data_IF_051797350185
#
_entry.id   IF_051797350185
#
_cell.length_a   1.000
_cell.length_b   1.000
_cell.length_c   1.000
_cell.angle_alpha   90.00
_cell.angle_beta   90.00
_cell.angle_gamma   90.00
#
_symmetry.space_group_name_H-M   'P 1'
#
loop_
_entity.id
_entity.type
_entity.pdbx_description
1 polymer ?
#
# COMPACT_ATOMS: atom_id res chain seq x y z
N UNK A 1 -7.08 13.37 4.03
CA UNK A 1 -7.99 12.27 3.45
C UNK A 1 -8.35 12.44 2.08
N UNK A 2 -7.71 11.20 1.73
CA UNK A 2 -8.07 11.34 0.09
C UNK A 2 -9.56 10.53 -0.02
N UNK A 3 -10.28 11.17 -1.18
CA UNK A 3 -11.47 10.59 -0.84
C UNK A 3 -12.03 9.54 -1.60
N UNK A 4 -11.06 8.34 -2.02
CA UNK A 4 -10.79 7.28 -2.85
C UNK A 4 -11.13 5.78 -2.21
N UNK A 5 -11.85 5.93 -1.12
CA UNK A 5 -12.17 4.77 -0.69
C UNK A 5 -11.48 3.77 -0.54
N UNK A 6 -10.45 3.81 -0.20
CA UNK A 6 -9.08 2.44 -0.05
C UNK A 6 -9.08 1.36 -1.48
N UNK A 7 -9.11 2.03 -2.48
CA UNK A 7 -9.10 1.21 -3.53
C UNK A 7 -7.36 1.57 -4.09
N UNK A 8 -6.63 0.78 -4.59
CA UNK A 8 -5.38 1.56 -5.13
C UNK A 8 -5.89 2.19 -6.03
N UNK A 9 -4.96 3.36 -6.30
CA UNK A 9 -5.13 4.33 -7.39
C UNK A 9 -4.60 3.46 -8.92
N UNK A 10 -4.13 2.47 -8.89
CA UNK A 10 -3.74 1.67 -10.05
C UNK A 10 -4.85 0.48 -10.28
N UNK A 11 -5.64 0.35 -9.69
CA UNK A 11 -6.23 -0.86 -9.47
C UNK A 11 -6.77 -0.98 -10.97
N UNK A 12 -6.91 -1.62 -12.01
CA UNK A 12 -7.99 -1.87 -13.33
C UNK A 12 -6.50 -1.58 -14.24
N UNK A 13 -5.55 -0.37 -14.16
CA UNK A 13 -4.72 -0.14 -14.88
C UNK A 13 -3.81 -1.15 -16.19
N UNK A 14 -4.11 -0.98 -17.19
CA UNK A 14 -3.25 -1.89 -18.24
C UNK A 14 -1.84 -2.86 -18.01
N UNK A 15 -1.84 -3.83 -17.36
CA UNK A 15 -0.16 -3.81 -16.98
C UNK A 15 1.53 -3.65 -17.98
N UNK A 16 0.76 -3.21 -19.42
CA UNK A 16 1.81 -2.44 -20.44
C UNK A 16 2.18 -1.10 -20.13
N UNK A 17 0.53 -0.72 -19.47
CA UNK A 17 0.38 0.63 -19.47
C UNK A 17 1.16 1.09 -18.20
N UNK A 18 1.07 0.18 -16.83
CA UNK A 18 1.75 0.37 -15.49
C UNK A 18 3.75 0.18 -15.69
N UNK A 19 3.81 -1.06 -16.93
CA UNK A 19 4.74 -1.02 -17.02
C UNK A 19 5.90 0.02 -17.84
N UNK A 20 5.41 0.83 -18.44
CA UNK A 20 5.74 1.88 -19.16
C UNK A 20 5.75 3.03 -18.16
N UNK A 21 5.05 3.35 -16.99
CA UNK A 21 4.77 4.02 -16.32
C UNK A 21 6.15 3.96 -15.51
N UNK A 22 6.25 2.90 -14.89
CA UNK A 22 7.58 2.29 -14.06
C UNK A 22 8.74 2.80 -14.69
N UNK A 23 8.63 2.68 -16.08
CA UNK A 23 9.92 2.72 -17.01
C UNK A 23 10.28 4.28 -16.97
N UNK A 24 9.11 5.58 -17.19
CA UNK A 24 9.07 6.54 -17.23
C UNK A 24 9.44 7.27 -15.79
N UNK A 25 9.40 6.88 -14.66
CA UNK A 25 9.47 7.50 -12.95
C UNK A 25 10.75 7.18 -12.38
N UNK A 26 11.76 6.97 -13.24
CA UNK A 26 12.96 7.76 -12.76
C UNK A 26 12.83 8.52 -12.21
N UNK A 27 12.91 9.13 -11.19
CA UNK A 27 12.51 9.91 -10.36
C UNK A 27 11.87 11.84 -10.66
N UNK A 28 10.70 11.27 -10.95
CA UNK A 28 9.49 12.70 -11.31
C UNK A 28 8.16 12.24 -10.62
N UNK A 29 7.82 13.48 -10.10
CA UNK A 29 6.52 12.94 -8.71
C UNK A 29 5.19 13.11 -9.58
N UNK A 30 4.97 13.50 -10.40
CA UNK A 30 3.69 13.09 -10.73
C UNK A 30 3.77 12.96 -12.64
N UNK A 31 3.25 12.33 -13.07
CA UNK A 31 2.63 12.05 -14.43
C UNK A 31 1.58 12.54 -15.06
N UNK A 32 1.68 13.69 -16.36
CA UNK A 32 0.72 14.00 -16.82
C UNK A 32 0.12 13.50 -17.84
N UNK A 33 -0.83 13.03 -18.16
CA UNK A 33 -0.51 12.01 -19.44
C UNK A 33 -1.28 12.68 -20.19
N UNK A 34 -0.95 14.22 -21.09
CA UNK A 34 -1.22 15.22 -21.97
C UNK A 34 -0.17 14.91 -23.01
N UNK A 35 -0.88 14.83 -24.03
CA UNK A 35 0.71 15.31 -25.14
C UNK A 35 1.06 15.94 -24.83
N UNK A 36 2.63 15.99 -25.41
CA UNK A 36 3.84 16.81 -24.86
C UNK A 36 3.42 18.09 -26.38
N UNK A 37 3.23 19.51 -25.84
CA UNK A 37 3.16 20.13 -27.22
C UNK A 37 4.58 20.22 -27.86
N UNK A 38 3.87 19.88 -29.45
CA UNK A 38 4.91 19.69 -30.31
C UNK A 38 5.66 18.22 -30.47
N UNK A 39 5.47 17.26 -29.84
CA UNK A 39 5.55 15.40 -29.45
C UNK A 39 4.62 14.80 -29.11
N UNK A 40 4.10 14.71 -30.30
CA UNK A 40 2.26 13.53 -30.34
C UNK A 40 3.42 12.09 -29.77
N UNK A 41 2.41 11.61 -28.81
CA UNK A 41 2.82 10.40 -28.11
C UNK A 41 3.92 10.89 -26.87
N UNK A 42 4.48 11.67 -26.39
CA UNK A 42 4.78 12.03 -25.33
C UNK A 42 4.59 12.41 -24.20
N UNK A 43 4.54 12.15 -22.96
CA UNK A 43 3.53 13.14 -21.76
C UNK A 43 4.27 14.44 -21.39
N UNK A 44 3.57 15.00 -21.06
CA UNK A 44 3.76 16.78 -20.71
C UNK A 44 5.05 16.85 -20.30
N UNK A 45 6.08 17.09 -20.12
CA UNK A 45 7.32 17.44 -19.19
C UNK A 45 7.04 18.58 -18.10
N UNK A 46 6.06 19.36 -18.26
CA UNK A 46 5.98 20.20 -17.36
C UNK A 46 4.88 19.29 -15.35
N UNK A 47 5.30 18.74 -15.38
CA UNK A 47 4.58 17.88 -14.11
C UNK A 47 5.10 18.85 -12.70
N UNK A 48 5.94 19.61 -13.10
CA UNK A 48 5.55 19.98 -11.79
C UNK A 48 5.13 21.28 -12.01
N UNK A 49 4.35 22.02 -12.49
CA UNK A 49 3.21 23.02 -13.04
C UNK A 49 2.22 22.53 -12.58
N UNK A 50 0.78 22.53 -11.74
CA UNK A 50 -0.50 22.02 -12.52
C UNK A 50 -0.96 23.24 -13.37
N UNK A 51 -1.89 22.43 -14.49
CA UNK A 51 -2.50 23.15 -15.50
C UNK A 51 -3.74 22.21 -15.85
N UNK A 52 -4.84 22.83 -16.12
CA UNK A 52 -6.21 22.60 -16.82
C UNK A 52 -6.32 21.08 -17.18
N UNK A 53 -5.50 20.58 -17.76
CA UNK A 53 -5.18 19.43 -18.75
C UNK A 53 -4.89 18.40 -17.70
N UNK A 54 -4.56 18.56 -16.74
CA UNK A 54 -3.66 17.54 -16.03
C UNK A 54 -4.75 16.23 -15.50
N UNK A 55 -4.20 15.36 -16.47
CA UNK A 55 -5.08 13.79 -15.83
C UNK A 55 -3.78 12.94 -15.45
N UNK A 56 -4.38 12.38 -14.45
CA UNK A 56 -3.90 11.00 -14.26
C UNK A 56 -3.98 10.00 -15.22
N UNK A 57 -3.09 8.67 -15.16
CA UNK A 57 -3.22 7.31 -16.00
C UNK A 57 -4.57 6.91 -16.08
N UNK A 58 -5.83 7.47 -15.33
CA UNK A 58 -7.06 6.80 -14.92
C UNK A 58 -7.92 8.32 -16.03
N UNK A 59 -7.22 8.79 -16.67
CA UNK A 59 -8.19 10.27 -17.18
C UNK A 59 -8.51 11.16 -16.29
N UNK A 60 -8.24 10.71 -14.94
CA UNK A 60 -8.95 11.89 -14.33
C UNK A 60 -8.17 12.97 -13.89
N UNK A 61 -9.18 14.11 -14.29
CA UNK A 61 -8.72 15.09 -13.62
C UNK A 61 -9.05 16.23 -12.10
N UNK A 62 -7.92 15.87 -11.87
CA UNK A 62 -7.70 16.15 -10.50
C UNK A 62 -8.14 17.75 -9.93
N UNK A 63 -9.03 17.99 -9.16
CA UNK A 63 -9.17 19.31 -8.34
C UNK A 63 -7.70 19.60 -7.59
N UNK A 64 -8.05 20.84 -7.92
CA UNK A 64 -7.08 21.66 -7.16
C UNK A 64 -6.97 21.88 -5.74
N UNK A 65 -5.92 20.66 -5.25
CA UNK A 65 -5.61 20.52 -3.90
C UNK A 65 -4.46 21.05 -3.66
N UNK A 66 -3.76 21.63 -2.72
CA UNK A 66 -2.14 21.95 -2.29
C UNK A 66 -1.46 21.12 -2.20
N UNK A 67 -1.97 19.78 -2.66
CA UNK A 67 -0.59 18.77 -2.15
C UNK A 67 -0.38 18.23 -2.48
N UNK A 68 0.80 18.32 -3.39
CA UNK A 68 1.53 17.42 -4.66
C UNK A 68 1.62 16.09 -4.25
N UNK A 69 0.64 15.65 -5.15
CA UNK A 69 0.66 13.96 -5.57
C UNK A 69 1.95 13.33 -6.14
N UNK A 70 2.06 12.61 -5.02
CA UNK A 70 3.84 11.67 -5.50
C UNK A 70 3.40 10.35 -6.06
N UNK A 71 3.71 10.28 -7.25
CA UNK A 71 4.42 8.67 -7.57
C UNK A 71 5.00 7.66 -6.47
N UNK A 72 4.22 6.38 -6.68
CA UNK A 72 5.34 5.51 -5.97
C UNK A 72 6.67 5.25 -6.40
N UNK A 73 7.36 5.20 -5.73
CA UNK A 73 8.62 5.18 -6.10
C UNK A 73 8.93 3.73 -7.21
N UNK A 74 9.70 4.17 -7.95
CA UNK A 74 9.89 2.98 -8.94
C UNK A 74 10.29 1.69 -8.26
N UNK A 75 9.38 -0.01 -8.52
CA UNK A 75 9.90 -0.87 -8.05
C UNK A 75 10.74 -2.01 -9.35
N UNK A 76 11.74 -2.65 -8.18
CA UNK A 76 12.49 -3.04 -8.84
C UNK A 76 11.48 -5.09 -8.95
N UNK A 77 11.18 -5.39 -9.83
CA UNK A 77 10.75 -7.17 -9.66
C UNK A 77 11.72 -7.90 -9.82
N UNK A 78 11.09 -9.10 -9.53
CA UNK A 78 12.62 -10.24 -9.72
C UNK A 78 12.21 -10.38 -11.21
N UNK A 79 12.98 -10.93 -11.66
CA UNK A 79 13.64 -11.77 -12.97
C UNK A 79 12.27 -12.95 -13.60
N UNK A 80 12.24 -13.36 -14.74
CA UNK A 80 12.03 -14.60 -14.93
C UNK A 80 12.55 -15.99 -13.77
N UNK A 81 14.27 -15.93 -13.92
CA UNK A 81 14.69 -16.84 -12.47
C UNK A 81 14.08 -16.97 -11.21
N UNK A 82 13.32 -15.59 -10.75
CA UNK A 82 12.55 -15.13 -9.34
C UNK A 82 13.35 -14.43 -8.80
N UNK A 83 14.75 -13.65 -9.24
CA UNK A 83 15.78 -12.91 -8.27
C UNK A 83 15.75 -11.43 -9.21
N UNK A 84 16.28 -11.11 -7.94
CA UNK A 84 16.07 -9.42 -8.05
C UNK A 84 17.71 -9.21 -8.11
N UNK A 85 18.65 -8.03 -8.28
CA UNK A 85 19.40 -7.14 -7.89
C UNK A 85 19.03 -6.22 -7.29
N UNK A 86 19.00 -5.32 -6.46
CA UNK A 86 18.78 -4.31 -5.41
C UNK A 86 20.22 -3.24 -5.75
N UNK A 87 20.61 -2.29 -5.91
CA UNK A 87 21.70 -1.20 -5.54
C UNK A 87 21.06 -0.90 -3.74
N UNK A 88 22.27 -1.11 -3.06
CA UNK A 88 22.49 -0.79 -1.70
C UNK A 88 23.66 0.23 -1.40
N UNK A 89 23.55 1.24 -0.16
CA UNK A 89 24.47 2.18 0.04
C UNK A 89 25.83 2.19 0.58
N UNK A 90 25.90 0.17 1.54
CA UNK A 90 26.88 0.27 2.10
C UNK A 90 27.03 -1.14 1.96
N UNK A 91 26.84 -1.93 0.86
CA UNK A 91 27.84 -3.06 0.54
C UNK A 91 27.53 -3.70 -1.31
N UNK A 92 27.16 -2.17 -1.95
CA UNK A 92 26.78 -2.65 -3.51
C UNK A 92 25.84 -3.21 -4.15
N UNK A 93 25.79 -3.64 -5.05
CA UNK A 93 24.59 -4.35 -5.11
C UNK A 93 24.49 -5.54 -4.74
N UNK A 94 23.00 -5.90 -4.38
CA UNK A 94 22.48 -7.18 -3.93
C UNK A 94 21.85 -7.82 -4.36
N UNK A 95 21.74 -9.26 -4.74
CA UNK A 95 20.88 -10.23 -5.52
C UNK A 95 19.97 -10.74 -4.60
N UNK A 96 19.15 -10.87 -4.87
CA UNK A 96 18.00 -11.56 -3.86
C UNK A 96 17.25 -12.72 -4.34
N UNK A 97 17.14 -13.57 -3.80
CA UNK A 97 15.59 -14.59 -4.23
C UNK A 97 14.12 -13.98 -3.89
N UNK A 98 13.31 -13.63 -4.68
CA UNK A 98 11.96 -13.06 -4.35
C UNK A 98 11.20 -14.39 -3.92
N UNK A 99 10.70 -14.38 -3.38
CA UNK A 99 9.46 -15.37 -2.72
C UNK A 99 8.37 -15.08 -3.60
N UNK A 100 7.34 -16.32 -4.07
CA UNK A 100 6.07 -15.96 -5.21
C UNK A 100 5.51 -14.96 -4.52
N UNK A 101 5.49 -14.21 -3.55
CA UNK A 101 4.15 -13.08 -2.43
C UNK A 101 5.33 -12.09 -2.71
N UNK A 102 6.31 -11.45 -3.09
CA UNK A 102 7.22 -10.56 -2.95
C UNK A 102 6.34 -9.63 -4.25
N UNK A 103 5.91 -8.47 -3.79
CA UNK A 103 5.69 -7.41 -4.40
C UNK A 103 6.60 -6.80 -5.41
N UNK A 104 8.09 -6.89 -4.88
CA UNK A 104 9.23 -6.21 -5.71
C UNK A 104 10.02 -5.52 -4.58
N UNK A 105 10.95 -5.03 -4.91
CA UNK A 105 11.58 -3.58 -3.95
C UNK A 105 11.64 -2.43 -4.46
N UNK A 106 11.72 -1.29 -3.45
CA UNK A 106 12.29 0.23 -4.20
C UNK A 106 13.61 -0.29 -4.71
N UNK A 107 13.15 1.16 -6.06
CA UNK A 107 14.92 0.78 -7.06
C UNK A 107 15.32 1.93 -5.78
N UNK A 108 15.45 2.68 -5.12
CA UNK A 108 16.16 3.82 -4.21
C UNK A 108 17.19 2.76 -3.52
N UNK A 109 18.63 3.20 -3.52
CA UNK A 109 19.51 2.51 -2.45
C UNK A 109 19.03 2.36 -1.12
N UNK A 110 18.76 1.01 -0.29
CA UNK A 110 19.31 1.54 1.13
C UNK A 110 20.25 0.79 1.89
N UNK A 111 19.97 0.53 3.39
CA UNK A 111 21.29 -0.24 3.32
C UNK A 111 20.97 -1.73 3.70
N UNK A 112 22.20 -2.83 2.89
CA UNK A 112 21.72 -3.92 3.28
C UNK A 112 20.72 -4.81 3.96
N UNK A 113 20.88 -4.59 5.69
CA UNK A 113 20.20 -4.41 6.76
C UNK A 113 18.28 -4.14 6.26
N UNK A 114 18.04 -3.00 5.88
CA UNK A 114 17.05 -2.94 5.32
C UNK A 114 16.16 -3.55 4.21
N UNK A 115 16.76 -4.20 3.65
CA UNK A 115 16.16 -5.24 1.97
C UNK A 115 15.40 -5.89 2.94
N UNK A 116 13.75 -6.31 2.95
CA UNK A 116 13.12 -7.05 3.00
C UNK A 116 12.04 -7.53 1.42
N UNK A 117 11.47 -8.37 1.62
CA UNK A 117 9.93 -9.22 0.77
C UNK A 117 9.40 -8.26 1.67
N UNK A 118 8.19 -7.87 1.00
CA UNK A 118 6.96 -7.61 1.54
C UNK A 118 5.82 -7.90 0.82
N UNK A 119 4.43 -9.06 0.98
CA UNK A 119 3.84 -8.92 0.03
C UNK A 119 2.51 -7.57 -0.31
N UNK A 120 1.30 -7.55 -1.08
CA UNK A 120 0.29 -6.87 -1.20
C UNK A 120 -0.32 -7.04 0.51
N UNK A 121 -1.41 -5.58 0.43
CA UNK A 121 -1.20 -4.94 1.60
C UNK A 121 -2.78 -6.46 1.70
N UNK A 122 -3.44 -6.57 2.90
CA UNK A 122 -4.80 -7.56 2.91
C UNK A 122 -4.65 -6.64 4.34
N UNK A 123 -5.97 -5.90 3.49
CA UNK A 123 -6.78 -5.02 3.94
C UNK A 123 -7.95 -5.60 4.94
N UNK A 124 -8.40 -5.74 5.94
CA UNK A 124 -9.55 -6.19 6.96
C UNK A 124 -10.65 -4.90 7.36
N UNK A 125 -11.62 -5.06 6.00
CA UNK A 125 -12.72 -4.00 6.41
C UNK A 125 -14.32 -4.35 7.15
N UNK A 126 -14.15 -2.99 7.79
CA UNK A 126 -15.87 -3.40 8.47
C UNK A 126 -16.66 -2.04 8.01
N UNK A 127 -17.89 -2.84 8.05
CA UNK A 127 -19.05 -1.97 7.27
C UNK A 127 -19.17 -0.54 8.10
N UNK A 128 -19.55 0.24 7.75
CA UNK A 128 -19.50 1.77 8.50
C UNK A 128 -21.08 2.74 7.37
N UNK A 129 -21.62 3.59 7.89
CA UNK A 129 -22.48 4.40 7.19
C UNK A 129 -21.90 5.39 6.38
N UNK A 130 -21.69 5.02 4.77
CA UNK A 130 -20.58 5.11 3.92
C UNK A 130 -19.91 4.49 2.95
N UNK A 131 -20.19 3.45 3.59
CA UNK A 131 -19.07 2.66 3.04
C UNK A 131 -18.40 1.13 3.82
N UNK A 132 -17.21 1.39 3.77
CA UNK A 132 -16.16 0.70 4.40
C UNK A 132 -14.98 1.13 4.86
N UNK A 133 -14.78 0.68 6.16
CA UNK A 133 -13.45 1.66 7.42
C UNK A 133 -12.47 0.14 7.13
N UNK A 134 -10.78 0.56 6.76
CA UNK A 134 -10.21 -0.18 6.80
C UNK A 134 -10.06 -0.30 8.69
N UNK A 135 -10.27 -1.89 9.28
CA UNK A 135 -10.08 -2.07 10.59
C UNK A 135 -8.48 -1.95 10.46
N UNK A 136 -7.66 -2.96 10.22
CA UNK A 136 -6.66 -3.00 10.31
C UNK A 136 -5.77 -3.79 8.77
N UNK A 137 -4.75 -3.43 8.40
CA UNK A 137 -3.63 -3.69 7.17
C UNK A 137 -2.84 -4.94 7.75
N UNK A 138 -2.65 -5.84 7.05
CA UNK A 138 -1.78 -7.03 6.89
C UNK A 138 -0.66 -7.18 5.73
N UNK A 139 0.31 -7.38 6.25
CA UNK A 139 1.54 -7.65 4.97
C UNK A 139 2.30 -8.89 5.46
N UNK A 140 2.48 -10.06 4.75
CA UNK A 140 3.78 -10.77 4.98
C UNK A 140 4.94 -10.33 4.91
N UNK A 141 6.30 -10.32 5.58
CA UNK A 141 7.64 -9.87 5.64
C UNK A 141 8.48 -10.44 5.92
N UNK A 142 9.48 -10.53 5.21
CA UNK A 142 10.90 -11.63 5.48
C UNK A 142 11.97 -10.46 5.35
N UNK A 143 12.77 -10.48 6.48
CA UNK A 143 14.13 -9.28 6.13
C UNK A 143 15.48 -10.36 6.25
N UNK A 144 15.94 -10.70 5.47
CA UNK A 144 16.89 -11.95 5.11
C UNK A 144 17.74 -11.17 5.81
N UNK A 145 18.55 -9.91 5.35
CA UNK A 145 19.83 -9.45 6.65
C UNK A 145 19.63 -8.95 8.09
N UNK A 146 18.85 -9.10 8.40
CA UNK A 146 18.35 -8.17 9.81
C UNK A 146 19.24 -10.09 11.24
N UNK A 147 19.85 -9.14 11.85
CA UNK A 147 20.74 -10.16 12.95
C UNK A 147 19.48 -11.06 13.87
N UNK A 148 18.12 -10.21 14.08
CA UNK A 148 17.19 -10.90 14.77
C UNK A 148 15.81 -11.01 14.35
N UNK A 149 15.42 -12.32 15.21
CA UNK A 149 13.92 -12.40 15.00
C UNK A 149 13.12 -10.91 14.84
N UNK A 150 12.10 -10.80 14.11
CA UNK A 150 11.53 -12.27 13.35
C UNK A 150 11.96 -12.17 11.73
N UNK A 151 13.08 -10.83 11.64
CA UNK A 151 13.11 -10.83 10.14
C UNK A 151 14.08 -12.11 9.01
N UNK A 152 14.26 -12.93 10.18
CA UNK A 152 15.33 -13.99 8.79
C UNK A 152 13.86 -14.80 8.61
N UNK A 153 12.95 -15.16 9.02
CA UNK A 153 12.24 -15.99 8.82
C UNK A 153 10.80 -15.08 7.93
N UNK A 154 9.63 -15.70 7.64
CA UNK A 154 8.43 -14.60 6.92
C UNK A 154 7.75 -14.91 7.89
N UNK A 155 6.74 -13.52 8.62
CA UNK A 155 6.08 -13.59 9.04
C UNK A 155 4.97 -12.13 8.77
N UNK A 156 3.90 -12.54 9.27
CA UNK A 156 2.82 -11.07 9.38
C UNK A 156 3.04 -10.21 9.81
N UNK A 157 3.20 -8.86 9.57
CA UNK A 157 3.29 -7.33 10.11
C UNK A 157 1.77 -7.24 10.35
N UNK A 158 0.62 -6.66 11.16
CA UNK A 158 -0.15 -6.60 11.55
C UNK A 158 -0.22 -4.90 11.75
N UNK A 159 -0.84 -4.01 11.41
CA UNK A 159 -1.40 -3.22 11.88
C UNK A 159 -2.21 -2.88 12.87
N UNK A 160 -1.58 -2.70 13.93
CA UNK A 160 -2.84 -1.92 15.29
C UNK A 160 -2.53 -0.58 15.67
N UNK A 161 -3.49 0.10 15.91
CA UNK A 161 -2.95 1.67 16.58
C UNK A 161 -2.20 2.37 15.48
N UNK A 162 -1.86 2.06 14.35
CA UNK A 162 -0.86 2.94 13.50
C UNK A 162 0.20 2.12 13.64
N UNK A 163 0.63 1.30 14.21
CA UNK A 163 2.32 0.63 14.19
C UNK A 163 1.53 -0.94 13.64
N UNK A 164 3.18 -1.50 12.86
CA UNK A 164 3.21 -2.74 12.74
C UNK A 164 3.80 -3.31 13.65
N UNK A 165 3.11 -4.44 14.03
CA UNK A 165 3.37 -5.75 15.08
C UNK A 165 3.51 -7.04 14.18
N UNK A 166 5.27 -7.14 14.11
CA UNK A 166 5.19 -9.36 13.80
C UNK A 166 4.78 -9.83 14.66
N UNK A 167 4.30 -10.68 13.79
CA UNK A 167 3.41 -11.94 14.30
C UNK A 167 4.09 -13.58 13.35
N UNK A 168 3.93 -14.11 14.41
CA UNK A 168 4.15 -15.77 14.07
C UNK A 168 2.69 -16.23 13.80
N UNK A 169 2.27 -17.21 13.20
CA UNK A 169 0.92 -18.08 13.25
C UNK A 169 0.27 -18.12 14.42
N UNK A 170 0.95 -18.32 15.45
CA UNK A 170 0.02 -18.53 16.99
C UNK A 170 -0.48 -17.30 17.20
N UNK A 171 0.29 -15.81 17.20
CA UNK A 171 0.36 -14.75 17.44
C UNK A 171 -0.72 -14.07 16.34
N UNK A 172 -1.13 -14.76 15.18
CA UNK A 172 -2.22 -14.50 14.47
C UNK A 172 -3.48 -14.89 14.75
N UNK A 173 -3.19 -16.29 15.34
CA UNK A 173 -4.59 -16.67 15.64
C UNK A 173 -4.95 -16.08 17.06
N UNK A 174 -3.91 -15.73 17.94
CA UNK A 174 -4.75 -15.16 19.51
C UNK A 174 -4.79 -13.93 19.18
N UNK A 175 -4.62 -13.19 18.39
CA UNK A 175 -5.29 -11.44 18.08
C UNK A 175 -6.72 -12.04 17.18
N UNK A 176 -6.81 -13.03 16.55
CA UNK A 176 -8.54 -13.52 15.73
C UNK A 176 -9.51 -13.75 16.76
N UNK A 177 -8.67 -14.75 17.92
CA UNK A 177 -9.77 -15.13 18.69
C UNK A 177 -10.56 -14.13 19.93
N UNK A 178 -9.25 -12.99 20.06
CA UNK A 178 -9.22 -11.55 20.62
C UNK A 178 -10.91 -10.74 20.08
N UNK A 179 -10.27 -10.69 18.98
CA UNK A 179 -11.09 -10.21 18.17
C UNK A 179 -12.89 -10.61 17.71
N UNK A 180 -12.84 -12.09 17.79
CA UNK A 180 -13.61 -12.64 17.99
C UNK A 180 -14.70 -12.50 19.27
N UNK A 181 -13.73 -12.30 20.22
CA UNK A 181 -14.55 -11.97 21.44
C UNK A 181 -15.05 -10.46 21.76
N UNK A 182 -14.19 -9.29 21.24
CA UNK A 182 -14.50 -7.79 20.85
C UNK A 182 -15.60 -8.04 19.86
N UNK A 183 -16.13 -8.82 18.86
CA UNK A 183 -17.49 -8.75 18.57
C UNK A 183 -18.70 -9.39 19.58
N UNK A 184 -18.40 -10.06 20.21
CA UNK A 184 -19.21 -10.47 21.16
C UNK A 184 -19.61 -8.94 22.09
N UNK A 185 -18.44 -8.01 22.51
CA UNK A 185 -18.67 -7.16 23.55
C UNK A 185 -19.51 -6.00 22.28
N UNK A 186 -19.53 -5.68 21.25
CA UNK A 186 -19.73 -5.03 20.62
C UNK A 186 -21.73 -4.91 20.01
N UNK A 187 -22.03 -6.86 20.44
CA UNK A 187 -22.92 -7.25 19.97
C UNK A 187 -23.99 -6.80 21.78
N UNK A 188 -22.92 -6.70 22.76
CA UNK A 188 -23.95 -6.63 23.93
C UNK A 188 -23.85 -4.93 24.16
N UNK A 189 -23.01 -4.14 23.51
CA UNK A 189 -23.56 -2.66 23.38
C UNK A 189 -24.56 -2.05 22.16
N UNK A 190 -24.54 -3.13 21.46
CA UNK A 190 -25.76 -2.69 20.41
C UNK A 190 -27.42 -2.81 20.62
N UNK A 191 -27.58 -3.80 22.23
CA UNK A 191 -28.38 -4.63 22.65
C UNK A 191 -28.73 -3.65 23.59
N UNK A 192 -27.93 -2.83 24.26
CA UNK A 192 -27.88 -1.59 25.44
C UNK A 192 -28.13 -0.44 24.73
N UNK A 193 -27.83 -0.04 23.28
CA UNK A 193 -28.11 1.12 22.72
C UNK A 193 -29.65 0.98 22.26
N UNK A 194 -29.65 0.17 21.93
CA UNK A 194 -31.16 -0.09 21.31
C UNK A 194 -32.42 -0.10 22.59
N UNK A 195 -31.88 -0.49 23.51
CA UNK A 195 -32.86 0.00 24.91
C UNK A 195 -32.78 1.36 24.98
N UNK A 196 -31.98 2.00 25.75
CA UNK A 196 -31.64 3.72 25.13
C UNK A 196 -32.60 4.02 24.28
N UNK A 197 -32.44 3.45 22.95
CA UNK A 197 -33.32 4.80 22.01
C UNK A 197 -34.95 4.33 22.91
N UNK A 198 -35.06 2.99 22.78
CA UNK A 198 -36.29 2.51 23.35
C UNK A 198 -36.93 3.56 24.72
N UNK A 199 -36.02 3.43 25.45
CA UNK A 199 -36.16 4.53 27.09
C UNK A 199 -36.47 6.05 26.71
N UNK A 200 -35.86 6.64 25.51
CA UNK A 200 -36.10 7.95 25.30
C UNK A 200 -37.23 8.23 24.25
N UNK A 201 -37.38 7.06 23.75
CA UNK A 201 -38.93 7.39 22.24
C UNK A 201 -40.32 7.26 23.28
N UNK A 202 -40.26 6.94 24.71
CA UNK A 202 -41.30 6.76 25.70
C UNK A 202 -41.18 7.61 26.51
N UNK A 203 -40.36 8.96 26.36
CA UNK A 203 -40.65 9.73 26.81
C UNK A 203 -41.61 11.25 26.23
#
# INVERSE_FOLDING_TARGET
>A
MSGDGGRDPLEGVDPEVLAWHWGALANDPAVCCVPQPGQDGYPCILNRAFHPEHRDVLGRTWPVRDEALYVAPARLLPGLDGTVTVPTLDHGPVTLSCPVWCRGHEAAPKARVDLGHESDDFLMLVPVPGGHATLMTAVFEQRPFTARPPGTGVFLNLEIDGQFHPLGPDGVAEIADTLSTVAVDLRVLSRRLARYIAEEAGR
#
